data_IF_402493626868
#
_entry.id   IF_402493626868
#
_cell.length_a   1.000
_cell.length_b   1.000
_cell.length_c   1.000
_cell.angle_alpha   90.00
_cell.angle_beta   90.00
_cell.angle_gamma   90.00
#
_symmetry.space_group_name_H-M   'P 1'
#
loop_
_entity.id
_entity.type
_entity.pdbx_description
1 polymer ?
#
# COMPACT_ATOMS: atom_id res chain seq x y z
N UNK A 1 35.44 -9.10 36.74
CA UNK A 1 37.12 -8.85 36.18
C UNK A 1 36.79 -8.66 34.89
N UNK A 2 36.10 -7.12 34.50
CA UNK A 2 36.58 -6.75 33.03
C UNK A 2 37.94 -6.46 32.92
N UNK A 3 38.22 -7.16 31.55
CA UNK A 3 39.34 -7.26 30.51
C UNK A 3 39.04 -6.03 29.88
N UNK A 4 40.24 -4.85 30.14
CA UNK A 4 40.24 -3.37 28.84
C UNK A 4 40.08 -4.18 27.47
N UNK A 5 40.52 -4.78 26.99
CA UNK A 5 40.72 -5.05 25.88
C UNK A 5 39.36 -5.78 25.32
N UNK A 6 38.82 -6.55 26.27
CA UNK A 6 37.24 -7.09 25.84
C UNK A 6 36.54 -5.78 25.58
N UNK A 7 36.22 -4.48 26.08
CA UNK A 7 35.69 -3.52 26.11
C UNK A 7 35.90 -2.71 25.25
N UNK A 8 37.81 -2.66 24.69
CA UNK A 8 37.61 -1.80 23.53
C UNK A 8 37.30 -2.63 22.39
N UNK A 9 37.32 -3.40 21.99
CA UNK A 9 37.11 -4.44 20.83
C UNK A 9 35.22 -4.39 21.11
N UNK A 10 34.40 -4.68 22.08
CA UNK A 10 33.42 -4.49 22.17
C UNK A 10 32.60 -3.09 21.59
N UNK A 11 33.53 -1.85 21.94
CA UNK A 11 32.92 -0.45 21.80
C UNK A 11 33.39 -0.63 20.20
N UNK A 12 34.27 -0.99 19.37
CA UNK A 12 34.70 -1.08 18.38
C UNK A 12 33.76 -1.52 17.20
N UNK A 13 33.33 -3.13 17.51
CA UNK A 13 32.42 -3.90 16.74
C UNK A 13 31.04 -2.73 16.77
N UNK A 14 30.76 -1.96 18.39
CA UNK A 14 29.21 -1.47 18.28
C UNK A 14 29.46 -0.14 17.21
N UNK A 15 30.22 0.54 17.36
CA UNK A 15 30.49 1.83 16.52
C UNK A 15 30.68 1.04 14.94
N UNK A 16 31.12 0.19 14.85
CA UNK A 16 31.19 0.12 13.19
C UNK A 16 29.95 -0.40 13.23
N UNK A 17 29.54 -1.70 13.46
CA UNK A 17 27.62 -1.91 13.17
C UNK A 17 26.85 -0.82 12.83
N UNK A 18 27.00 0.25 14.10
CA UNK A 18 25.76 1.26 14.10
C UNK A 18 26.38 1.65 12.69
N UNK A 19 27.35 2.85 12.29
CA UNK A 19 27.90 3.26 11.16
C UNK A 19 27.52 2.82 9.76
N UNK A 20 27.72 1.18 10.01
CA UNK A 20 26.93 0.57 8.41
C UNK A 20 25.41 0.48 8.55
N UNK A 21 24.87 0.21 9.81
CA UNK A 21 23.28 0.16 9.95
C UNK A 21 22.62 1.77 9.19
N UNK A 22 24.04 3.07 9.66
CA UNK A 22 23.34 4.24 9.46
C UNK A 22 23.46 4.29 7.62
N UNK A 23 24.60 3.69 7.47
CA UNK A 23 24.77 4.23 6.18
C UNK A 23 24.19 3.65 4.59
N UNK A 24 23.37 1.77 5.50
CA UNK A 24 23.11 1.25 4.56
C UNK A 24 21.60 1.50 4.85
N UNK A 25 20.62 1.97 5.50
CA UNK A 25 19.56 2.84 5.77
C UNK A 25 19.28 4.20 4.86
N UNK A 26 20.52 5.08 4.79
CA UNK A 26 20.65 6.15 4.27
C UNK A 26 20.92 5.99 2.38
N UNK A 27 21.43 4.72 2.02
CA UNK A 27 21.48 4.15 0.85
C UNK A 27 19.92 3.60 0.61
N UNK A 28 19.61 2.92 1.36
CA UNK A 28 18.04 2.62 0.86
C UNK A 28 17.55 3.29 0.67
N UNK A 29 17.11 4.36 1.72
CA UNK A 29 16.89 6.12 1.41
C UNK A 29 16.41 6.61 -0.02
N UNK A 30 17.67 6.63 -0.73
CA UNK A 30 18.25 6.83 -1.92
C UNK A 30 18.06 5.96 -2.73
N UNK A 31 17.98 5.05 -2.82
CA UNK A 31 17.33 3.82 -3.62
C UNK A 31 15.87 3.75 -3.90
N UNK A 32 15.27 4.02 -2.83
CA UNK A 32 13.72 4.80 -2.70
C UNK A 32 13.55 5.72 -3.34
N UNK A 33 13.88 6.50 -3.26
CA UNK A 33 14.14 7.93 -3.94
C UNK A 33 14.09 8.22 -5.63
N UNK A 34 14.26 6.62 -6.23
CA UNK A 34 14.66 6.90 -7.63
C UNK A 34 13.17 5.55 -8.46
N UNK A 35 12.70 6.09 -9.16
CA UNK A 35 12.86 7.30 -10.20
C UNK A 35 12.23 8.48 -9.00
N UNK A 36 12.45 9.63 -9.33
CA UNK A 36 11.87 11.17 -8.53
C UNK A 36 10.77 11.71 -9.27
N UNK A 37 9.96 10.95 -8.70
CA UNK A 37 8.07 11.77 -8.75
C UNK A 37 7.64 12.43 -7.31
N UNK A 38 8.36 13.74 -7.18
CA UNK A 38 8.19 14.78 -6.19
C UNK A 38 7.29 15.38 -6.21
N UNK A 39 6.19 15.30 -7.46
CA UNK A 39 4.60 15.59 -7.69
C UNK A 39 3.56 14.70 -7.53
N UNK A 40 4.04 13.20 -7.65
CA UNK A 40 3.07 12.14 -7.53
C UNK A 40 2.83 12.16 -6.24
N UNK A 41 1.58 12.32 -6.08
CA UNK A 41 0.97 11.78 -4.37
C UNK A 41 1.25 10.16 -4.11
N UNK A 42 1.14 9.27 -5.18
CA UNK A 42 0.91 7.98 -4.85
C UNK A 42 2.72 7.60 -4.34
N UNK A 43 3.74 8.11 -5.42
CA UNK A 43 5.21 8.39 -5.33
C UNK A 43 5.32 8.66 -3.70
N UNK A 44 5.01 9.85 -3.38
CA UNK A 44 5.37 10.51 -2.40
C UNK A 44 4.28 9.68 -0.77
N UNK A 45 3.30 9.00 -1.01
CA UNK A 45 2.79 8.46 -0.07
C UNK A 45 3.40 6.98 -0.06
N UNK A 46 3.95 6.39 -1.01
CA UNK A 46 4.64 4.98 -1.07
C UNK A 46 6.11 5.14 -0.42
N UNK A 47 6.82 6.16 -0.50
CA UNK A 47 8.06 6.82 -0.35
C UNK A 47 8.15 6.88 1.02
N UNK A 48 6.94 7.82 1.79
CA UNK A 48 7.14 8.37 3.05
C UNK A 48 6.80 6.66 3.87
N UNK A 49 5.78 5.84 3.53
CA UNK A 49 5.46 4.73 4.16
C UNK A 49 6.77 3.91 4.61
N UNK A 50 7.84 3.87 3.37
CA UNK A 50 8.78 2.68 3.28
C UNK A 50 9.43 3.56 4.10
N UNK A 51 9.90 4.74 3.92
CA UNK A 51 11.11 5.20 5.00
C UNK A 51 10.62 5.53 6.47
N UNK A 52 9.00 5.75 6.94
CA UNK A 52 8.71 5.28 7.92
C UNK A 52 8.84 4.43 8.77
N UNK A 53 8.20 3.55 7.59
CA UNK A 53 8.72 1.67 8.37
C UNK A 53 9.91 1.17 8.65
N UNK A 54 10.90 2.30 7.75
CA UNK A 54 12.71 1.57 8.00
C UNK A 54 13.58 2.58 9.18
N UNK A 55 12.65 3.64 9.25
CA UNK A 55 12.99 4.80 10.09
C UNK A 55 13.56 4.30 11.62
N UNK A 56 13.37 3.12 12.22
CA UNK A 56 14.06 2.69 13.17
C UNK A 56 15.72 2.00 12.99
N UNK A 57 15.76 2.13 11.81
CA UNK A 57 17.06 1.38 11.58
C UNK A 57 18.43 1.89 11.98
N UNK A 58 18.27 3.59 11.54
CA UNK A 58 19.34 4.29 11.23
C UNK A 58 18.96 5.07 12.97
N UNK A 59 18.31 4.68 13.79
CA UNK A 59 18.22 4.48 15.38
C UNK A 59 18.76 4.00 16.19
N UNK A 60 18.29 2.85 15.72
CA UNK A 60 19.07 1.64 16.16
C UNK A 60 20.63 2.06 16.04
N UNK A 61 20.98 2.09 15.06
CA UNK A 61 22.36 2.54 14.24
C UNK A 61 23.48 3.66 15.19
N UNK A 62 23.10 4.52 15.84
CA UNK A 62 22.83 5.64 16.34
C UNK A 62 23.04 5.33 17.89
N UNK A 63 21.80 4.11 18.32
CA UNK A 63 22.20 4.32 19.75
C UNK A 63 23.38 2.78 19.75
N UNK A 64 23.40 2.17 19.12
CA UNK A 64 24.60 1.58 19.09
C UNK A 64 26.34 1.81 19.19
N UNK A 65 26.15 3.23 18.40
CA UNK A 65 27.40 3.86 18.18
C UNK A 65 27.77 4.86 20.01
N UNK A 66 26.41 5.54 20.47
CA UNK A 66 26.36 5.83 21.93
C UNK A 66 27.00 5.13 22.91
N UNK A 67 26.43 3.79 22.89
CA UNK A 67 26.89 2.93 23.75
C UNK A 67 28.21 2.37 23.92
N UNK A 68 28.77 2.09 22.21
CA UNK A 68 30.38 2.23 22.20
C UNK A 68 30.69 3.07 22.53
N UNK A 69 30.68 4.52 22.75
CA UNK A 69 30.93 5.43 23.74
C UNK A 69 31.21 5.53 24.84
N UNK A 70 29.89 5.59 25.24
CA UNK A 70 29.62 4.94 26.80
C UNK A 70 30.47 4.14 27.34
N UNK A 71 30.97 2.74 26.82
CA UNK A 71 32.29 1.71 27.34
C UNK A 71 33.17 2.40 27.51
N UNK A 72 33.80 3.21 26.10
CA UNK A 72 35.11 3.76 26.49
C UNK A 72 35.16 4.21 27.31
N UNK A 73 34.17 5.65 27.51
CA UNK A 73 34.20 6.33 28.91
C UNK A 73 34.21 5.42 29.86
N UNK A 74 33.68 4.56 30.50
CA UNK A 74 33.41 3.23 31.63
C UNK A 74 34.74 2.88 31.73
N UNK A 75 35.44 2.72 30.70
CA UNK A 75 36.71 1.74 30.39
C UNK A 75 37.84 2.04 31.05
N UNK A 76 38.37 3.49 30.98
CA UNK A 76 39.14 4.35 31.19
C UNK A 76 39.93 4.94 30.18
N UNK A 77 39.03 3.97 29.29
CA UNK A 77 40.41 4.04 27.85
C UNK A 77 40.41 5.68 27.35
N UNK A 78 41.82 5.72 27.72
CA UNK A 78 42.75 7.34 27.24
C UNK A 78 42.88 6.86 25.57
N UNK A 79 41.94 6.89 24.94
CA UNK A 79 42.12 7.08 23.50
C UNK A 79 42.18 8.61 23.09
N UNK A 80 43.54 8.41 22.53
CA UNK A 80 44.12 10.31 21.84
C UNK A 80 43.29 10.82 21.63
N UNK A 81 42.86 11.78 22.13
CA UNK A 81 41.81 12.71 21.53
C UNK A 81 42.23 12.95 19.78
N UNK A 82 41.80 12.08 18.78
CA UNK A 82 41.95 12.62 17.70
C UNK A 82 40.81 13.39 17.45
N UNK A 83 40.88 14.04 16.25
CA UNK A 83 40.13 15.55 16.53
C UNK A 83 39.16 15.72 15.78
N UNK A 84 38.57 14.51 15.14
CA UNK A 84 37.14 14.19 15.01
C UNK A 84 36.71 13.33 15.75
N UNK A 85 35.48 14.21 16.40
CA UNK A 85 34.59 12.87 17.32
C UNK A 85 33.54 13.14 16.22
N UNK A 86 33.24 11.24 16.16
CA UNK A 86 31.89 11.06 15.23
C UNK A 86 30.39 11.21 16.08
N UNK A 87 30.65 11.59 17.35
CA UNK A 87 29.37 12.01 17.79
C UNK A 87 28.48 13.14 17.53
N UNK A 88 29.14 14.30 17.72
CA UNK A 88 28.98 15.42 16.44
C UNK A 88 28.03 15.32 15.23
N UNK A 89 28.94 14.56 14.50
CA UNK A 89 27.58 14.15 12.98
C UNK A 89 26.93 13.75 13.09
N UNK A 90 26.75 12.57 14.37
CA UNK A 90 25.68 11.56 14.68
C UNK A 90 24.40 12.48 15.22
N UNK A 91 24.64 13.66 15.98
CA UNK A 91 24.24 14.34 16.53
C UNK A 91 23.23 15.25 15.71
N UNK A 92 23.88 15.70 14.99
CA UNK A 92 23.46 16.53 13.88
C UNK A 92 22.38 15.79 12.64
N UNK A 93 22.91 14.72 12.44
CA UNK A 93 22.21 13.87 11.51
C UNK A 93 21.29 13.45 12.04
N UNK A 94 21.02 13.02 13.76
CA UNK A 94 19.33 12.47 14.66
C UNK A 94 19.19 13.84 14.75
N UNK A 95 19.33 15.04 14.74
CA UNK A 95 18.35 16.14 14.72
C UNK A 95 17.93 16.35 13.32
N UNK A 96 18.42 16.25 12.19
CA UNK A 96 17.82 16.39 11.11
C UNK A 96 17.10 15.53 10.53
N UNK A 97 17.29 14.09 10.80
CA UNK A 97 16.10 12.76 10.45
C UNK A 97 14.93 13.38 11.49
N UNK A 98 15.22 13.59 12.80
CA UNK A 98 13.90 13.99 13.28
C UNK A 98 13.03 15.05 13.09
N UNK A 99 13.64 16.10 12.30
CA UNK A 99 12.69 17.02 11.66
C UNK A 99 12.80 16.83 9.95
N UNK A 100 12.94 15.54 9.39
CA UNK A 100 12.55 15.24 8.00
C UNK A 100 11.11 14.55 8.68
N UNK A 101 11.17 13.30 9.80
CA UNK A 101 10.22 12.36 10.29
C UNK A 101 8.68 13.37 10.65
N UNK A 102 8.78 14.44 11.15
CA UNK A 102 7.83 15.86 11.70
C UNK A 102 7.52 16.59 10.62
N UNK A 103 7.88 16.53 9.25
CA UNK A 103 7.75 17.28 8.00
C UNK A 103 7.01 15.94 7.32
N UNK A 104 7.16 14.74 7.22
CA UNK A 104 6.47 13.60 6.80
C UNK A 104 5.35 13.28 7.36
N UNK A 105 4.90 13.76 8.61
CA UNK A 105 3.57 13.93 8.94
C UNK A 105 2.54 14.44 8.16
N UNK A 106 2.55 16.20 8.20
CA UNK A 106 1.26 17.02 7.40
C UNK A 106 1.92 16.07 6.09
N UNK A 107 2.43 15.95 5.41
CA UNK A 107 2.96 15.65 3.72
C UNK A 107 2.24 14.48 3.74
N UNK A 108 1.70 13.29 4.95
CA UNK A 108 1.30 12.21 4.41
C UNK A 108 -0.01 12.49 4.38
N UNK A 109 -0.56 12.91 5.22
CA UNK A 109 -1.80 12.99 5.52
C UNK A 109 -2.59 13.60 4.17
N UNK A 110 -1.84 15.08 3.69
CA UNK A 110 -2.58 15.19 2.24
C UNK A 110 -2.50 14.43 1.75
N UNK A 111 -1.25 13.76 1.21
CA UNK A 111 -1.27 12.28 -0.02
C UNK A 111 -2.38 11.42 0.45
N UNK A 112 -2.81 11.01 1.15
CA UNK A 112 -3.50 10.36 2.00
C UNK A 112 -4.51 10.82 1.70
N UNK A 113 -5.08 11.33 1.59
CA UNK A 113 -6.80 12.09 1.49
C UNK A 113 -6.89 12.39 -0.51
N UNK A 114 -5.65 12.79 -1.24
CA UNK A 114 -5.57 12.49 -2.58
C UNK A 114 -5.91 11.07 -3.17
N UNK A 115 -4.83 10.31 -2.68
CA UNK A 115 -4.96 8.94 -2.62
C UNK A 115 -6.18 7.97 -2.91
N UNK A 116 -6.77 8.31 -1.30
CA UNK A 116 -8.34 7.98 -0.91
C UNK A 116 -9.22 8.73 -1.88
N UNK A 117 -9.30 9.64 -2.22
CA UNK A 117 -9.97 10.25 -2.99
C UNK A 117 -10.33 9.68 -4.42
N UNK A 118 -8.62 9.30 -5.17
CA UNK A 118 -8.40 8.84 -6.40
C UNK A 118 -9.25 7.42 -6.33
N UNK A 119 -8.84 6.90 -5.51
CA UNK A 119 -9.38 5.64 -5.03
C UNK A 119 -11.13 5.28 -4.77
N UNK A 120 -11.45 6.04 -4.28
CA UNK A 120 -12.71 6.68 -4.34
C UNK A 120 -13.87 6.63 -5.63
N UNK A 121 -13.24 7.88 -6.12
CA UNK A 121 -13.75 8.00 -7.69
C UNK A 121 -13.56 6.91 -8.55
N UNK A 122 -12.94 5.96 -8.56
CA UNK A 122 -12.23 4.70 -9.36
C UNK A 122 -13.63 3.70 -9.11
N UNK A 123 -13.87 3.31 -7.40
CA UNK A 123 -14.74 2.51 -7.29
C UNK A 123 -16.30 3.21 -7.73
N UNK A 124 -16.31 4.49 -7.44
CA UNK A 124 -18.07 4.84 -8.06
C UNK A 124 -17.74 4.94 -9.35
N UNK A 125 -16.86 5.44 -10.69
CA UNK A 125 -16.79 5.06 -11.81
C UNK A 125 -16.86 3.78 -12.41
N UNK A 126 -16.47 2.56 -11.88
CA UNK A 126 -16.29 1.34 -11.76
C UNK A 126 -17.91 0.84 -11.61
N UNK A 127 -18.39 1.36 -10.39
CA UNK A 127 -20.15 1.39 -10.30
C UNK A 127 -21.11 1.45 -10.83
N UNK A 128 -20.49 3.02 -11.72
CA UNK A 128 -21.67 3.34 -12.60
C UNK A 128 -21.72 2.84 -13.90
N UNK A 129 -20.39 2.35 -14.29
CA UNK A 129 -20.54 1.30 -15.39
C UNK A 129 -20.75 0.55 -15.68
N UNK A 130 -20.90 -0.62 -14.52
CA UNK A 130 -21.68 -1.58 -14.21
C UNK A 130 -23.06 -1.14 -14.25
N UNK A 131 -23.52 0.11 -13.42
CA UNK A 131 -25.06 0.01 -13.33
C UNK A 131 -25.49 0.52 -15.17
N UNK A 132 -24.75 1.01 -15.41
CA UNK A 132 -24.86 1.49 -17.40
C UNK A 132 -24.75 -0.09 -18.08
N UNK A 133 -24.13 -0.99 -17.61
CA UNK A 133 -23.84 -2.10 -18.59
C UNK A 133 -25.36 -2.98 -17.90
N UNK A 134 -25.52 -3.14 -16.83
CA UNK A 134 -26.93 -4.31 -16.85
C UNK A 134 -28.10 -3.18 -17.31
N UNK A 135 -28.32 -1.80 -17.17
CA UNK A 135 -29.14 -1.16 -17.58
C UNK A 135 -29.21 -1.70 -19.09
N UNK A 136 -28.11 -1.05 -19.93
CA UNK A 136 -28.52 -1.86 -21.39
C UNK A 136 -28.72 -3.50 -21.44
N UNK A 137 -28.07 -3.98 -21.12
CA UNK A 137 -28.37 -5.65 -21.38
C UNK A 137 -30.33 -5.99 -20.39
N UNK A 138 -30.54 -5.43 -19.94
CA UNK A 138 -32.10 -5.20 -19.30
C UNK A 138 -32.82 -5.02 -20.60
N UNK A 139 -32.06 -3.80 -20.93
CA UNK A 139 -33.41 -3.13 -22.13
C UNK A 139 -33.06 -3.79 -23.20
N UNK A 140 -32.08 -4.76 -23.85
CA UNK A 140 -31.74 -5.56 -24.79
C UNK A 140 -32.97 -6.40 -24.56
N UNK A 141 -32.76 -7.16 -23.37
CA UNK A 141 -33.61 -8.57 -22.93
C UNK A 141 -35.10 -7.90 -22.94
N UNK A 142 -36.06 -6.47 -22.35
CA UNK A 142 -37.10 -6.27 -22.45
C UNK A 142 -37.37 -5.58 -23.73
N UNK A 143 -36.80 -5.45 -24.97
CA UNK A 143 -37.11 -5.35 -26.21
C UNK A 143 -37.30 -6.53 -26.84
N UNK A 144 -36.41 -7.21 -26.87
CA UNK A 144 -36.57 -8.92 -26.91
C UNK A 144 -38.29 -9.57 -26.32
N UNK A 145 -38.46 -8.94 -25.10
CA UNK A 145 -39.27 -9.39 -24.76
C UNK A 145 -40.84 -9.24 -25.32
N UNK A 146 -40.62 -7.74 -25.29
CA UNK A 146 -41.81 -6.97 -26.45
C UNK A 146 -42.20 -7.23 -27.74
N UNK A 147 -40.96 -7.86 -28.22
CA UNK A 147 -41.01 -8.11 -29.93
C UNK A 147 -41.23 -9.10 -30.24
N UNK A 148 -42.85 -9.81 -30.35
CA UNK A 148 -43.04 -10.97 -30.80
C UNK A 148 -42.49 -11.87 -31.97
N UNK A 149 -41.71 -10.51 -32.92
CA UNK A 149 -41.27 -11.52 -33.92
C UNK A 149 -40.09 -11.81 -34.09
N UNK A 150 -39.26 -11.35 -32.98
CA UNK A 150 -37.69 -11.96 -32.53
C UNK A 150 -37.73 -12.90 -31.61
N UNK A 151 -39.22 -13.00 -30.67
CA UNK A 151 -39.63 -14.33 -30.12
C UNK A 151 -39.17 -15.18 -30.69
N UNK A 152 -40.02 -15.25 -32.16
CA UNK A 152 -40.63 -16.18 -32.78
C UNK A 152 -38.80 -17.10 -33.32
N UNK A 153 -38.41 -15.79 -33.84
CA UNK A 153 -37.22 -15.95 -34.52
C UNK A 153 -36.17 -16.74 -33.39
N UNK A 154 -36.10 -16.45 -32.33
CA UNK A 154 -35.23 -16.92 -31.09
C UNK A 154 -35.77 -18.47 -31.04
N UNK A 155 -37.40 -19.22 -31.08
CA UNK A 155 -38.07 -20.37 -31.06
C UNK A 155 -37.61 -20.86 -32.24
N UNK A 156 -37.57 -20.37 -33.57
CA UNK A 156 -37.19 -21.36 -34.45
C UNK A 156 -35.82 -21.93 -34.22
N UNK A 157 -34.77 -21.05 -34.16
CA UNK A 157 -33.73 -21.24 -33.26
C UNK A 157 -32.81 -22.54 -32.87
N UNK A 158 -33.94 -22.51 -31.67
CA UNK A 158 -34.38 -23.69 -30.73
C UNK A 158 -34.75 -25.17 -31.19
N UNK A 159 -35.79 -24.80 -31.89
CA UNK A 159 -36.30 -25.97 -32.97
C UNK A 159 -35.15 -26.45 -33.78
N UNK A 160 -34.65 -26.03 -34.32
CA UNK A 160 -33.38 -26.14 -35.62
C UNK A 160 -32.33 -26.76 -35.22
N UNK A 161 -32.08 -26.40 -33.38
CA UNK A 161 -30.92 -26.95 -32.87
C UNK A 161 -31.72 -28.29 -32.14
N UNK A 162 -33.45 -28.98 -31.43
CA UNK A 162 -33.84 -29.69 -31.78
C UNK A 162 -33.48 -30.59 -32.66
N UNK A 163 -33.71 -30.55 -34.06
CA UNK A 163 -33.96 -31.10 -34.91
C UNK A 163 -32.61 -31.89 -35.17
N UNK A 164 -31.56 -30.80 -35.18
CA UNK A 164 -30.03 -31.46 -35.05
C UNK A 164 -29.86 -32.54 -34.11
N UNK A 165 -30.17 -32.04 -33.20
CA UNK A 165 -29.70 -33.19 -31.89
C UNK A 165 -30.22 -34.14 -31.76
N UNK A 166 -31.47 -34.51 -32.96
CA UNK A 166 -32.52 -35.80 -32.78
C UNK A 166 -31.99 -36.68 -33.86
N UNK A 167 -31.37 -35.65 -34.87
CA UNK A 167 -31.68 -36.02 -36.14
C UNK A 167 -29.68 -36.96 -36.23
N UNK A 168 -29.64 -36.20 -35.24
CA UNK A 168 -27.56 -36.70 -35.37
C UNK A 168 -26.71 -35.93 -36.09
N UNK A 169 -27.43 -35.37 -37.06
CA UNK A 169 -27.02 -34.60 -38.08
C UNK A 169 -27.23 -32.92 -38.47
N UNK A 170 -26.09 -32.18 -38.30
CA UNK A 170 -25.98 -30.92 -38.93
C UNK A 170 -26.20 -30.41 -40.04
N UNK A 171 -26.97 -29.80 -40.76
CA UNK A 171 -26.47 -29.69 -42.68
C UNK A 171 -26.02 -30.95 -43.23
N UNK A 172 -26.48 -32.19 -43.20
CA UNK A 172 -26.32 -33.03 -43.74
C UNK A 172 -24.54 -33.74 -43.09
N UNK A 173 -24.27 -32.82 -42.33
CA UNK A 173 -23.16 -33.85 -41.66
C UNK A 173 -23.39 -34.66 -39.79
N UNK A 174 -22.63 -35.87 -40.30
CA UNK A 174 -22.79 -36.52 -38.73
C UNK A 174 -22.59 -35.45 -37.61
N UNK A 175 -23.09 -35.47 -36.17
CA UNK A 175 -22.14 -34.88 -35.01
C UNK A 175 -21.49 -35.68 -34.24
N UNK A 176 -20.32 -35.03 -34.23
CA UNK A 176 -19.20 -35.28 -32.90
C UNK A 176 -20.09 -35.63 -31.65
N UNK A 177 -19.22 -36.27 -30.95
CA UNK A 177 -19.55 -36.01 -29.54
C UNK A 177 -19.19 -34.33 -28.95
N UNK A 178 -18.87 -33.85 -29.13
CA UNK A 178 -17.79 -33.09 -28.62
C UNK A 178 -19.07 -31.68 -29.54
N UNK A 179 -19.34 -31.61 -30.68
CA UNK A 179 -20.17 -30.95 -31.27
C UNK A 179 -21.78 -30.71 -30.66
N UNK A 180 -21.99 -32.21 -30.18
CA UNK A 180 -23.62 -32.65 -29.20
C UNK A 180 -23.41 -31.79 -27.71
N UNK A 181 -22.30 -31.67 -27.35
CA UNK A 181 -22.11 -30.87 -26.27
C UNK A 181 -22.56 -29.19 -25.98
N UNK A 182 -21.70 -29.10 -27.13
CA UNK A 182 -21.63 -27.44 -27.53
C UNK A 182 -22.66 -26.99 -27.98
N UNK A 183 -23.50 -27.59 -28.44
CA UNK A 183 -25.33 -27.63 -29.05
C UNK A 183 -26.44 -27.72 -27.80
N UNK A 184 -26.28 -28.60 -26.71
CA UNK A 184 -26.46 -28.63 -25.66
C UNK A 184 -26.32 -27.46 -24.76
N UNK A 185 -25.63 -27.20 -24.77
CA UNK A 185 -25.10 -26.08 -23.96
C UNK A 185 -25.75 -24.22 -24.81
N UNK A 186 -25.38 -24.31 -25.78
CA UNK A 186 -26.05 -23.89 -26.61
C UNK A 186 -27.70 -23.30 -26.28
N UNK A 187 -28.63 -24.67 -26.35
CA UNK A 187 -29.71 -24.97 -26.19
C UNK A 187 -30.24 -24.79 -25.25
N UNK A 188 -29.51 -24.60 -24.07
CA UNK A 188 -29.69 -24.49 -22.58
C UNK A 188 -29.56 -22.75 -22.68
N UNK A 189 -28.52 -22.06 -23.09
CA UNK A 189 -28.21 -20.95 -22.80
C UNK A 189 -29.74 -19.91 -23.59
N UNK A 190 -30.08 -20.63 -24.84
CA UNK A 190 -31.90 -19.96 -25.74
C UNK A 190 -32.87 -20.03 -24.64
N UNK A 191 -32.73 -21.22 -24.28
CA UNK A 191 -34.42 -21.71 -23.22
C UNK A 191 -34.20 -21.09 -21.85
N UNK A 192 -33.20 -20.11 -21.62
CA UNK A 192 -32.91 -19.40 -20.51
C UNK A 192 -32.95 -18.01 -20.77
N UNK A 193 -32.46 -17.60 -22.05
CA UNK A 193 -33.09 -16.24 -22.39
C UNK A 193 -34.67 -16.03 -22.84
N UNK A 194 -35.18 -17.27 -23.85
CA UNK A 194 -36.67 -17.02 -23.69
C UNK A 194 -37.15 -16.76 -22.83
N UNK A 195 -36.88 -18.09 -21.09
CA UNK A 195 -37.55 -17.74 -20.15
C UNK A 195 -37.85 -17.11 -19.70
N UNK A 196 -36.56 -16.11 -19.25
CA UNK A 196 -36.33 -14.46 -19.01
C UNK A 196 -37.56 -13.19 -19.67
N UNK A 197 -37.21 -13.94 -20.99
CA UNK A 197 -37.72 -12.59 -21.88
C UNK A 197 -39.71 -13.38 -22.29
N UNK A 198 -40.09 -14.30 -21.16
CA UNK A 198 -41.24 -14.38 -21.47
C UNK A 198 -42.03 -13.87 -19.63
N UNK A 199 -40.93 -13.72 -18.96
CA UNK A 199 -41.51 -13.71 -17.63
C UNK A 199 -40.93 -12.03 -17.08
N UNK A 200 -42.02 -11.27 -17.40
CA UNK A 200 -41.35 -9.41 -17.25
C UNK A 200 -41.26 -9.61 -15.45
N UNK A 201 -41.87 -9.72 -14.86
CA UNK A 201 -42.03 -9.70 -13.30
C UNK A 201 -40.66 -10.41 -12.85
N UNK A 202 -39.82 -11.66 -13.26
CA UNK A 202 -38.65 -12.17 -12.86
C UNK A 202 -37.17 -11.49 -13.10
N UNK A 203 -37.97 -10.96 -14.77
CA UNK A 203 -36.86 -10.19 -15.12
C UNK A 203 -36.69 -8.71 -14.56
N UNK A 204 -37.30 -7.85 -13.68
CA UNK A 204 -37.69 -6.90 -12.78
C UNK A 204 -36.99 -6.99 -11.18
N UNK A 205 -37.65 -8.74 -10.85
CA UNK A 205 -36.95 -8.83 -9.89
C UNK A 205 -35.50 -9.00 -9.81
N UNK A 206 -34.85 -9.49 -10.82
CA UNK A 206 -33.48 -9.65 -10.79
C UNK A 206 -32.36 -8.63 -11.10
N UNK A 207 -32.98 -7.59 -11.85
CA UNK A 207 -32.29 -6.12 -12.14
C UNK A 207 -32.68 -5.65 -10.33
N UNK A 208 -33.53 -5.71 -9.77
CA UNK A 208 -33.68 -5.02 -8.32
C UNK A 208 -32.65 -5.99 -7.92
N UNK A 209 -32.57 -7.16 -7.94
CA UNK A 209 -31.54 -7.74 -7.23
C UNK A 209 -30.14 -7.60 -7.46
N UNK A 210 -29.75 -7.22 -8.64
CA UNK A 210 -28.58 -7.59 -9.09
C UNK A 210 -28.00 -5.53 -9.03
N UNK A 211 -29.01 -4.64 -8.91
CA UNK A 211 -28.93 -3.32 -8.13
C UNK A 211 -28.46 -3.14 -7.23
N UNK A 212 -29.07 -3.81 -5.90
CA UNK A 212 -29.08 -3.82 -4.64
C UNK A 212 -27.78 -4.53 -4.26
N UNK A 213 -27.39 -5.62 -5.03
CA UNK A 213 -25.61 -6.78 -4.53
C UNK A 213 -25.00 -5.26 -5.24
N UNK A 214 -24.93 -4.42 -6.49
CA UNK A 214 -23.96 -3.59 -6.85
C UNK A 214 -23.66 -2.25 -5.85
N UNK A 215 -24.69 -2.19 -5.67
CA UNK A 215 -25.00 -1.35 -4.32
C UNK A 215 -24.29 -1.53 -2.84
N UNK A 216 -24.53 -2.55 -2.57
CA UNK A 216 -23.96 -3.09 -1.23
C UNK A 216 -22.46 -3.63 -1.38
N UNK A 217 -22.43 -4.11 -2.82
CA UNK A 217 -21.02 -4.37 -3.08
C UNK A 217 -20.18 -2.84 -3.30
N UNK A 218 -20.98 -1.75 -3.76
CA UNK A 218 -19.78 -0.24 -3.89
C UNK A 218 -19.94 -0.08 -2.22
N UNK A 219 -20.64 0.04 -1.01
CA UNK A 219 -20.70 0.29 -0.19
C UNK A 219 -19.50 -0.17 0.55
N UNK A 220 -19.50 -1.23 0.71
CA UNK A 220 -18.14 -2.31 1.35
C UNK A 220 -17.37 -2.07 0.63
N UNK A 221 -16.75 -1.89 -0.57
CA UNK A 221 -15.88 -1.64 -0.77
C UNK A 221 -15.39 0.47 -0.79
N UNK A 222 -16.17 0.99 -0.86
CA UNK A 222 -15.87 2.67 -0.31
C UNK A 222 -15.67 2.34 1.74
N UNK A 223 -16.45 1.54 2.17
CA UNK A 223 -16.15 1.17 3.88
C UNK A 223 -14.74 0.82 3.64
N UNK A 224 -14.41 -0.30 3.03
CA UNK A 224 -13.46 -1.16 3.27
C UNK A 224 -11.86 -0.02 2.70
N UNK A 225 -12.38 0.96 1.53
CA UNK A 225 -11.23 1.74 0.93
C UNK A 225 -11.37 2.80 2.08
N UNK A 226 -11.91 3.36 2.80
CA UNK A 226 -12.05 4.52 4.04
C UNK A 226 -10.96 3.85 5.61
N UNK A 227 -11.69 3.14 5.38
CA UNK A 227 -10.98 2.01 6.80
C UNK A 227 -9.65 1.84 6.23
N UNK A 228 -9.11 1.31 5.93
CA UNK A 228 -7.91 1.10 5.11
C UNK A 228 -7.10 2.48 5.18
N UNK A 229 -7.36 3.49 4.20
CA UNK A 229 -7.14 4.33 4.53
C UNK A 229 -6.64 5.15 6.19
N UNK A 230 -7.82 5.27 6.42
CA UNK A 230 -7.11 5.33 8.17
C UNK A 230 -6.45 4.57 8.81
N UNK A 231 -6.70 3.26 8.72
CA UNK A 231 -5.50 2.26 9.30
C UNK A 231 -4.42 2.78 8.85
N UNK A 232 -3.80 2.94 7.45
CA UNK A 232 -2.61 3.04 7.24
C UNK A 232 -1.82 4.42 7.22
N UNK A 233 -3.34 5.38 7.48
CA UNK A 233 -3.06 7.10 7.73
C UNK A 233 -2.32 7.04 9.29
N UNK A 234 -3.30 6.42 10.36
CA UNK A 234 -3.06 6.40 12.10
C UNK A 234 -1.65 5.70 12.12
N UNK A 235 -1.43 4.52 11.54
CA UNK A 235 0.15 4.00 11.63
C UNK A 235 0.79 4.87 11.26
N UNK A 236 1.06 4.86 9.93
CA UNK A 236 2.25 5.74 9.68
C UNK A 236 2.68 6.79 10.34
N UNK A 237 1.45 8.00 10.53
CA UNK A 237 1.30 9.12 10.70
C UNK A 237 1.90 9.30 12.34
N UNK A 238 1.60 8.17 13.29
CA UNK A 238 1.43 7.84 14.22
C UNK A 238 3.24 7.17 14.92
N UNK A 239 4.06 6.15 13.69
CA UNK A 239 5.22 5.96 13.47
C UNK A 239 6.45 6.82 13.07
N UNK A 240 6.18 7.85 12.30
CA UNK A 240 6.82 9.13 12.03
C UNK A 240 6.51 9.86 13.26
N UNK A 241 5.71 10.26 13.86
CA UNK A 241 5.97 11.32 14.85
C UNK A 241 6.31 10.37 16.18
N UNK A 242 6.21 9.58 16.22
CA UNK A 242 7.37 8.81 17.22
C UNK A 242 9.04 8.70 17.27
N UNK A 243 8.86 8.50 15.62
CA UNK A 243 10.26 8.94 15.22
C UNK A 243 10.98 9.57 15.17
N UNK A 244 10.60 11.10 15.35
CA UNK A 244 10.78 12.26 14.93
C UNK A 244 10.98 12.64 16.52
N UNK A 245 10.53 12.40 17.17
CA UNK A 245 10.70 12.61 19.36
C UNK A 245 11.62 11.84 19.48
N UNK A 246 12.08 10.74 19.34
CA UNK A 246 13.44 9.40 19.35
C UNK A 246 14.31 10.55 19.17
N UNK A 247 14.67 10.90 17.59
CA UNK A 247 15.45 11.02 17.19
C UNK A 247 15.48 12.88 17.31
N UNK A 248 14.78 14.06 17.50
CA UNK A 248 14.81 15.21 18.10
C UNK A 248 15.66 14.75 19.72
N UNK A 249 14.96 13.99 20.57
CA UNK A 249 15.33 13.72 21.85
C UNK A 249 17.00 13.44 21.31
N UNK A 250 17.59 12.40 21.06
CA UNK A 250 18.59 12.20 21.04
C UNK A 250 19.53 12.91 20.50
N UNK A 251 18.96 13.93 19.27
CA UNK A 251 19.75 14.72 19.01
C UNK A 251 20.07 16.26 19.81
N UNK A 252 19.18 16.56 20.66
CA UNK A 252 18.72 17.57 21.05
C UNK A 252 19.70 16.92 22.69
N UNK A 253 19.53 15.78 23.60
CA UNK A 253 20.63 15.98 24.87
C UNK A 253 22.02 15.58 24.35
N UNK A 254 22.18 15.56 23.01
CA UNK A 254 23.75 15.10 22.55
C UNK A 254 24.35 16.32 22.25
N UNK A 255 23.93 16.89 21.35
CA UNK A 255 24.42 18.53 21.33
C UNK A 255 24.33 19.13 22.66
N UNK A 256 23.12 19.73 23.64
CA UNK A 256 23.46 20.21 24.72
C UNK A 256 24.38 19.52 25.89
N UNK A 257 24.96 18.19 25.85
CA UNK A 257 25.68 17.50 26.55
C UNK A 257 27.25 18.29 26.21
N UNK A 258 27.29 17.99 24.51
CA UNK A 258 28.54 18.69 24.15
C UNK A 258 28.77 19.89 24.42
N UNK A 259 27.73 20.76 24.22
CA UNK A 259 27.56 22.63 24.73
C UNK A 259 28.14 23.09 25.53
N UNK A 260 27.85 22.40 26.98
CA UNK A 260 27.56 22.27 28.33
C UNK A 260 29.57 21.97 28.63
N UNK A 261 29.98 20.85 28.31
CA UNK A 261 31.05 20.40 28.11
C UNK A 261 32.51 21.55 27.83
N UNK A 262 31.98 21.95 26.76
CA UNK A 262 32.78 23.05 26.05
C UNK A 262 32.80 24.10 26.44
N UNK A 263 32.43 24.49 27.33
CA UNK A 263 31.76 25.67 27.85
C UNK A 263 32.64 25.66 29.18
N UNK A 264 32.61 25.02 29.69
CA UNK A 264 33.36 24.82 31.06
C UNK A 264 34.71 24.34 30.94
N UNK A 265 35.18 23.91 29.96
CA UNK A 265 36.43 23.68 29.79
C UNK A 265 37.49 25.09 29.68
N UNK A 266 36.63 25.77 28.75
CA UNK A 266 36.82 27.39 28.31
C UNK A 266 37.31 28.37 29.13
N UNK A 267 36.27 28.10 30.26
CA UNK A 267 36.26 28.89 31.38
C UNK A 267 37.30 27.86 32.13
N UNK A 268 37.71 27.32 32.42
CA UNK A 268 39.02 26.28 33.22
C UNK A 268 40.10 27.04 32.61
N UNK A 269 40.65 27.36 31.71
CA UNK A 269 41.64 27.41 30.58
C UNK A 269 41.63 29.11 30.52
N UNK A 270 41.12 29.62 30.87
CA UNK A 270 41.19 30.97 31.33
C UNK A 270 41.06 31.88 32.66
N UNK A 271 41.78 31.13 33.46
CA UNK A 271 42.24 31.37 34.84
C UNK A 271 43.67 30.76 35.01
#
# INVERSE_FOLDING_TARGET
MNSPTISQFTSLCLKLVGVILILSSLLDYLTLAIPPELLDSQWQFNFTTQVVDRGIVPMVGIAFILVGYWIDASAGSTVKKSGFELRVPIFILSSFLGLIFLLLVPLHLNNLRQVSFSTLTQIEQRADQAESNIKAQYDQLNTLANDPQRLQQLESQIKEIDSALASGQLQGNSLNSEQIQGLQARKKQLENFRELAKNPEGLEARLGELQNQLRDERLEQENRAKANALKQGLRTGLSSLMLAIGYIALGWLGLKNMGSNKIISKKVSAR
#
